data_IF_664861182596
#
_entry.id   IF_664861182596
#
_cell.length_a   1.000
_cell.length_b   1.000
_cell.length_c   1.000
_cell.angle_alpha   90.00
_cell.angle_beta   90.00
_cell.angle_gamma   90.00
#
_symmetry.space_group_name_H-M   'P 1'
#
loop_
_entity.id
_entity.type
_entity.pdbx_description
1 polymer ?
2 polymer ?
#
loop_
_entity_poly.entity_id
_entity_poly.type
_entity_poly.pdbx_seq_one_letter_code
_entity_poly.pdbx_strand_id
2 'polyribonucleotide' 'GUCCCCACGCGUGUGGG(23G)' ?
#
# COMPACT_ATOMS: atom_id res chain seq x y z
N UNK A 55 -0.64 -1.54 20.41
CA UNK A 55 0.38 -1.08 19.43
C UNK A 55 0.64 -2.15 18.36
N UNK A 56 -0.44 -2.81 17.91
CA UNK A 56 -0.36 -3.85 16.89
C UNK A 56 -1.06 -3.40 15.58
N UNK A 57 -1.40 -4.37 14.73
CA UNK A 57 -2.06 -4.09 13.45
C UNK A 57 -3.15 -5.10 13.11
N UNK A 58 -3.96 -4.78 12.11
CA UNK A 58 -4.99 -5.68 11.60
C UNK A 58 -4.89 -5.80 10.09
N UNK A 59 -4.99 -7.03 9.59
CA UNK A 59 -5.00 -7.27 8.14
C UNK A 59 -6.31 -7.91 7.69
N UNK A 60 -6.93 -7.33 6.67
CA UNK A 60 -8.19 -7.87 6.14
C UNK A 60 -8.07 -8.18 4.66
N UNK A 61 -8.56 -9.37 4.28
CA UNK A 61 -8.62 -9.77 2.88
C UNK A 61 -10.04 -9.60 2.35
N UNK A 62 -10.22 -8.67 1.42
CA UNK A 62 -11.52 -8.42 0.81
C UNK A 62 -11.55 -8.87 -0.65
N UNK A 63 -12.24 -9.98 -0.91
CA UNK A 63 -12.45 -10.45 -2.27
C UNK A 63 -13.75 -9.82 -2.81
N UNK A 64 -13.59 -8.80 -3.64
CA UNK A 64 -14.73 -8.00 -4.12
C UNK A 64 -15.57 -8.77 -5.13
N UNK A 65 -16.88 -8.50 -5.11
CA UNK A 65 -17.81 -9.12 -6.04
C UNK A 65 -18.04 -8.24 -7.27
N UNK A 66 -17.56 -8.69 -8.44
CA UNK A 66 -17.67 -7.92 -9.69
C UNK A 66 -19.12 -7.75 -10.18
N UNK A 67 -20.04 -8.50 -9.57
CA UNK A 67 -21.48 -8.36 -9.86
C UNK A 67 -22.09 -7.16 -9.15
N UNK A 68 -21.39 -6.65 -8.14
CA UNK A 68 -21.84 -5.48 -7.38
C UNK A 68 -21.53 -4.18 -8.12
N UNK A 69 -22.50 -3.28 -8.17
CA UNK A 69 -22.33 -1.97 -8.80
C UNK A 69 -21.43 -1.06 -7.95
N UNK A 70 -21.48 -1.25 -6.63
CA UNK A 70 -20.65 -0.50 -5.70
C UNK A 70 -19.18 -0.91 -5.80
N UNK A 71 -18.94 -2.20 -6.06
CA UNK A 71 -17.58 -2.74 -6.18
C UNK A 71 -16.91 -2.30 -7.47
N UNK A 72 -17.63 -2.39 -8.59
CA UNK A 72 -17.13 -1.95 -9.90
C UNK A 72 -16.78 -0.45 -9.89
N UNK A 73 -17.57 0.32 -9.15
CA UNK A 73 -17.33 1.75 -8.96
C UNK A 73 -16.03 2.01 -8.19
N UNK A 74 -15.84 1.27 -7.10
CA UNK A 74 -14.67 1.43 -6.23
C UNK A 74 -13.39 0.89 -6.87
N UNK A 75 -13.53 -0.11 -7.73
CA UNK A 75 -12.40 -0.68 -8.47
C UNK A 75 -11.87 0.28 -9.53
N UNK A 76 -12.79 1.05 -10.13
CA UNK A 76 -12.43 2.05 -11.12
C UNK A 76 -11.96 3.35 -10.47
N UNK A 77 -12.49 3.63 -9.29
CA UNK A 77 -12.19 4.88 -8.59
C UNK A 77 -11.56 4.65 -7.21
N UNK A 78 -10.22 4.82 -7.12
CA UNK A 78 -9.47 4.67 -5.85
C UNK A 78 -10.00 5.61 -4.75
N UNK A 79 -10.57 6.74 -5.15
CA UNK A 79 -11.16 7.68 -4.21
C UNK A 79 -12.45 7.13 -3.60
N UNK A 80 -13.28 6.52 -4.44
CA UNK A 80 -14.55 5.91 -3.98
C UNK A 80 -14.30 4.67 -3.13
N UNK A 81 -13.19 3.97 -3.42
CA UNK A 81 -12.73 2.86 -2.59
C UNK A 81 -12.30 3.39 -1.21
N UNK A 82 -11.63 4.54 -1.21
CA UNK A 82 -11.15 5.16 0.02
C UNK A 82 -12.30 5.56 0.96
N UNK A 83 -13.38 6.07 0.39
CA UNK A 83 -14.56 6.47 1.18
C UNK A 83 -15.25 5.25 1.79
N UNK A 84 -15.31 4.17 1.04
CA UNK A 84 -15.98 2.94 1.48
C UNK A 84 -15.18 2.22 2.57
N UNK A 85 -13.86 2.09 2.36
CA UNK A 85 -12.98 1.40 3.31
C UNK A 85 -12.82 2.17 4.62
N UNK A 86 -12.97 3.49 4.56
CA UNK A 86 -12.86 4.36 5.74
C UNK A 86 -14.01 4.14 6.73
N UNK A 87 -15.12 3.59 6.23
CA UNK A 87 -16.33 3.36 7.04
C UNK A 87 -16.11 2.35 8.15
N UNK A 88 -15.25 1.36 7.90
CA UNK A 88 -14.98 0.29 8.88
C UNK A 88 -14.26 0.81 10.13
N UNK A 89 -13.44 1.85 9.96
CA UNK A 89 -12.73 2.48 11.08
C UNK A 89 -13.07 3.97 11.17
N UNK A 90 -14.36 4.28 10.98
CA UNK A 90 -14.85 5.66 10.92
C UNK A 90 -14.61 6.44 12.22
N UNK A 91 -14.86 5.78 13.35
CA UNK A 91 -14.72 6.41 14.67
C UNK A 91 -13.26 6.69 15.02
N UNK A 92 -12.38 5.74 14.70
CA UNK A 92 -10.95 5.86 14.98
C UNK A 92 -10.30 6.98 14.17
N UNK A 93 -10.78 7.17 12.94
CA UNK A 93 -10.30 8.25 12.07
C UNK A 93 -10.80 9.61 12.54
N UNK A 94 -12.03 9.64 13.07
CA UNK A 94 -12.60 10.86 13.64
C UNK A 94 -11.82 11.32 14.87
N UNK A 95 -11.29 10.34 15.62
CA UNK A 95 -10.50 10.62 16.82
C UNK A 95 -9.01 10.82 16.49
N UNK A 96 -8.65 10.58 15.23
CA UNK A 96 -7.29 10.87 14.74
C UNK A 96 -6.23 9.91 15.26
N UNK A 97 -6.61 8.65 15.44
CA UNK A 97 -5.67 7.63 15.92
C UNK A 97 -5.60 6.42 14.97
N UNK A 98 -5.86 6.67 13.68
CA UNK A 98 -5.88 5.61 12.68
C UNK A 98 -5.13 6.02 11.40
N UNK A 99 -4.37 5.07 10.85
CA UNK A 99 -3.76 5.23 9.53
C UNK A 99 -4.18 4.08 8.62
N UNK A 100 -5.12 4.35 7.74
CA UNK A 100 -5.64 3.35 6.81
C UNK A 100 -4.70 3.17 5.63
N UNK A 101 -4.35 1.92 5.34
CA UNK A 101 -3.54 1.58 4.17
C UNK A 101 -4.14 0.39 3.45
N UNK A 102 -4.23 0.48 2.13
CA UNK A 102 -4.78 -0.60 1.32
C UNK A 102 -4.11 -0.75 -0.04
N UNK A 103 -4.29 -1.93 -0.65
CA UNK A 103 -3.75 -2.20 -1.97
C UNK A 103 -4.65 -3.16 -2.75
N UNK A 104 -4.94 -2.81 -4.00
CA UNK A 104 -5.58 -3.74 -4.92
C UNK A 104 -4.51 -4.67 -5.49
N UNK A 105 -4.55 -5.92 -5.05
CA UNK A 105 -3.56 -6.93 -5.47
C UNK A 105 -3.55 -7.11 -6.99
N UNK A 106 -2.34 -7.29 -7.58
CA UNK A 106 -2.22 -7.48 -9.04
C UNK A 106 -3.02 -8.69 -9.51
N UNK A 107 -3.89 -8.45 -10.49
CA UNK A 107 -4.77 -9.51 -11.00
C UNK A 107 -3.96 -10.55 -11.78
N UNK A 108 -3.81 -11.74 -11.19
CA UNK A 108 -3.18 -12.87 -11.87
C UNK A 108 -4.05 -13.41 -13.01
N UNK A 109 -5.22 -12.79 -13.18
CA UNK A 109 -6.18 -13.22 -14.19
C UNK A 109 -7.09 -14.30 -13.65
N UNK A 110 -8.20 -14.52 -14.35
CA UNK A 110 -9.22 -15.51 -13.95
C UNK A 110 -9.92 -15.14 -12.63
N UNK A 111 -9.19 -15.24 -11.52
CA UNK A 111 -9.73 -15.04 -10.17
C UNK A 111 -10.18 -13.59 -9.91
N UNK A 112 -11.16 -13.41 -8.97
CA UNK A 112 -11.75 -12.10 -8.67
C UNK A 112 -10.76 -11.10 -8.07
N UNK A 113 -11.11 -9.80 -8.07
CA UNK A 113 -10.26 -8.75 -7.48
C UNK A 113 -10.08 -8.94 -5.98
N UNK A 114 -8.85 -8.78 -5.51
CA UNK A 114 -8.54 -8.92 -4.08
C UNK A 114 -7.95 -7.61 -3.52
N UNK A 115 -8.60 -7.09 -2.47
CA UNK A 115 -8.13 -5.88 -1.80
C UNK A 115 -7.63 -6.22 -0.40
N UNK A 116 -6.37 -5.89 -0.13
CA UNK A 116 -5.78 -6.10 1.18
C UNK A 116 -5.76 -4.79 1.98
N UNK A 117 -6.40 -4.81 3.15
CA UNK A 117 -6.55 -3.60 3.98
C UNK A 117 -5.82 -3.74 5.32
N UNK A 118 -4.94 -2.78 5.60
CA UNK A 118 -4.23 -2.74 6.87
C UNK A 118 -4.72 -1.57 7.72
N UNK A 119 -5.03 -1.86 8.98
CA UNK A 119 -5.52 -0.85 9.92
C UNK A 119 -4.81 -0.93 11.26
N UNK A 120 -4.64 0.21 11.92
CA UNK A 120 -4.02 0.27 13.25
C UNK A 120 -5.02 -0.16 14.34
N UNK A 121 -6.30 0.17 14.13
CA UNK A 121 -7.37 -0.25 15.04
C UNK A 121 -8.24 -1.32 14.37
N UNK A 122 -8.98 -2.08 15.19
CA UNK A 122 -9.85 -3.14 14.68
C UNK A 122 -10.95 -2.57 13.77
N UNK A 123 -11.13 -3.17 12.57
CA UNK A 123 -12.15 -2.71 11.63
C UNK A 123 -13.46 -3.49 11.75
N UNK A 124 -14.58 -2.79 11.54
CA UNK A 124 -15.91 -3.41 11.52
C UNK A 124 -16.44 -3.43 10.09
N UNK A 125 -16.35 -4.59 9.44
CA UNK A 125 -16.66 -4.71 8.01
C UNK A 125 -18.14 -4.99 7.73
N UNK A 126 -18.98 -4.72 8.72
CA UNK A 126 -20.44 -4.81 8.55
C UNK A 126 -20.99 -3.57 7.83
N UNK A 127 -20.15 -2.55 7.71
CA UNK A 127 -20.56 -1.26 7.14
C UNK A 127 -20.57 -1.28 5.60
N UNK A 128 -19.99 -2.33 5.02
CA UNK A 128 -20.00 -2.53 3.56
C UNK A 128 -21.42 -2.80 3.06
N UNK A 129 -21.68 -2.43 1.81
CA UNK A 129 -22.98 -2.70 1.18
C UNK A 129 -23.22 -4.19 1.02
N UNK A 130 -24.49 -4.59 0.92
CA UNK A 130 -24.85 -6.00 0.75
C UNK A 130 -24.38 -6.52 -0.61
N UNK A 131 -23.60 -7.60 -0.58
CA UNK A 131 -23.08 -8.22 -1.79
C UNK A 131 -21.88 -7.50 -2.38
N UNK A 132 -21.20 -6.71 -1.54
CA UNK A 132 -20.03 -5.94 -1.96
C UNK A 132 -18.78 -6.82 -2.07
N UNK A 133 -18.43 -7.49 -0.97
CA UNK A 133 -17.22 -8.32 -0.92
C UNK A 133 -17.39 -9.54 -0.02
N UNK A 134 -16.60 -10.58 -0.30
CA UNK A 134 -16.51 -11.73 0.59
C UNK A 134 -15.45 -11.46 1.64
N UNK A 135 -15.90 -11.11 2.85
CA UNK A 135 -15.01 -10.66 3.91
C UNK A 135 -14.30 -11.82 4.61
N UNK A 136 -12.97 -11.81 4.55
CA UNK A 136 -12.17 -12.72 5.34
C UNK A 136 -11.78 -12.06 6.66
N UNK A 137 -12.21 -12.65 7.80
CA UNK A 137 -12.12 -12.03 9.13
C UNK A 137 -10.74 -11.44 9.42
N UNK A 138 -10.70 -10.19 9.92
CA UNK A 138 -9.45 -9.50 10.24
C UNK A 138 -8.68 -10.21 11.34
N UNK A 139 -7.39 -10.40 11.13
CA UNK A 139 -6.54 -11.07 12.11
C UNK A 139 -5.43 -10.14 12.63
N UNK A 140 -5.16 -10.16 13.95
CA UNK A 140 -4.11 -9.34 14.56
C UNK A 140 -2.72 -9.65 13.98
N UNK A 141 -2.04 -8.60 13.54
CA UNK A 141 -0.74 -8.76 12.90
C UNK A 141 0.38 -8.19 13.78
N UNK A 142 1.14 -9.08 14.40
CA UNK A 142 2.33 -8.69 15.14
C UNK A 142 3.57 -8.89 14.25
N UNK A 143 4.15 -7.78 13.75
CA UNK A 143 5.34 -7.89 12.94
C UNK A 143 6.59 -7.99 13.81
N UNK A 144 6.84 -9.17 14.35
CA UNK A 144 7.99 -9.41 15.22
C UNK A 144 9.29 -9.34 14.43
N UNK A 145 9.95 -8.18 14.49
CA UNK A 145 11.15 -7.93 13.69
C UNK A 145 12.42 -7.94 14.53
N UNK A 146 13.42 -8.66 14.03
CA UNK A 146 14.75 -8.68 14.65
C UNK A 146 15.76 -7.99 13.71
N UNK A 147 16.89 -7.51 14.27
CA UNK A 147 17.95 -6.94 13.43
C UNK A 147 18.52 -7.98 12.46
N UNK A 148 18.69 -7.59 11.21
CA UNK A 148 19.30 -8.45 10.19
C UNK A 148 18.35 -9.48 9.59
N UNK A 149 17.06 -9.34 9.87
CA UNK A 149 16.04 -10.22 9.31
C UNK A 149 15.76 -9.84 7.86
N UNK A 150 15.72 -10.85 6.99
CA UNK A 150 15.43 -10.63 5.57
C UNK A 150 14.00 -11.04 5.21
N UNK A 151 13.33 -10.18 4.44
CA UNK A 151 11.90 -10.35 4.14
C UNK A 151 11.59 -10.07 2.67
N UNK A 152 10.70 -10.88 2.10
CA UNK A 152 10.12 -10.59 0.78
C UNK A 152 9.05 -9.51 0.93
N UNK A 153 9.08 -8.51 0.05
CA UNK A 153 8.18 -7.37 0.18
C UNK A 153 7.39 -7.05 -1.09
N UNK A 154 6.20 -6.50 -0.92
CA UNK A 154 5.40 -5.97 -2.02
C UNK A 154 4.92 -4.57 -1.67
N UNK A 155 5.11 -3.63 -2.60
CA UNK A 155 4.73 -2.24 -2.38
C UNK A 155 4.30 -1.56 -3.68
N UNK A 156 3.04 -1.12 -3.71
CA UNK A 156 2.58 -0.22 -4.75
C UNK A 156 2.64 1.20 -4.20
N UNK A 157 3.50 2.03 -4.78
CA UNK A 157 3.75 3.37 -4.27
C UNK A 157 3.81 4.42 -5.37
N UNK A 158 4.05 5.67 -4.98
CA UNK A 158 4.21 6.76 -5.93
C UNK A 158 5.62 7.38 -5.85
N UNK A 159 6.56 6.87 -6.69
CA UNK A 159 7.88 7.47 -6.80
C UNK A 159 7.82 8.83 -7.47
N UNK A 160 7.93 9.88 -6.66
CA UNK A 160 7.74 11.24 -7.14
C UNK A 160 8.75 12.21 -6.53
N UNK A 161 8.78 13.44 -7.06
CA UNK A 161 9.64 14.49 -6.54
C UNK A 161 8.96 15.85 -6.64
N UNK A 162 9.25 16.73 -5.68
CA UNK A 162 8.71 18.08 -5.68
C UNK A 162 9.58 19.01 -6.52
N UNK A 163 9.17 19.23 -7.77
CA UNK A 163 9.86 20.18 -8.67
C UNK A 163 9.85 21.57 -8.08
N UNK A 164 11.04 22.13 -7.91
CA UNK A 164 11.20 23.43 -7.28
C UNK A 164 10.87 24.58 -8.24
N UNK A 165 11.02 24.32 -9.53
CA UNK A 165 10.74 25.31 -10.57
C UNK A 165 9.25 25.60 -10.70
N UNK A 166 8.42 24.61 -10.37
CA UNK A 166 6.97 24.73 -10.50
C UNK A 166 6.25 24.69 -9.14
N UNK A 167 6.88 24.05 -8.16
CA UNK A 167 6.27 23.85 -6.85
C UNK A 167 5.35 22.63 -6.83
N UNK A 168 5.29 21.94 -7.97
CA UNK A 168 4.42 20.77 -8.14
C UNK A 168 5.16 19.48 -7.82
N UNK A 169 4.40 18.41 -7.59
CA UNK A 169 4.97 17.09 -7.34
C UNK A 169 4.78 16.21 -8.58
N UNK A 170 5.88 15.96 -9.28
CA UNK A 170 5.84 15.17 -10.53
C UNK A 170 6.46 13.78 -10.34
N UNK A 171 6.05 12.84 -11.20
CA UNK A 171 6.53 11.47 -11.12
C UNK A 171 7.88 11.28 -11.81
N UNK A 172 8.70 10.39 -11.26
CA UNK A 172 9.98 10.02 -11.88
C UNK A 172 9.74 9.17 -13.13
N UNK A 173 10.68 9.22 -14.07
CA UNK A 173 10.49 8.58 -15.38
C UNK A 173 11.25 7.25 -15.53
N UNK A 174 12.58 7.29 -15.33
CA UNK A 174 13.42 6.11 -15.55
C UNK A 174 13.30 5.09 -14.41
N UNK A 175 13.35 3.77 -14.74
CA UNK A 175 13.32 2.70 -13.74
C UNK A 175 14.50 2.78 -12.77
N UNK A 176 15.60 3.39 -13.22
CA UNK A 176 16.81 3.54 -12.40
C UNK A 176 16.59 4.46 -11.21
N UNK A 177 15.84 5.54 -11.42
CA UNK A 177 15.57 6.53 -10.36
C UNK A 177 14.31 6.19 -9.56
N UNK A 178 13.46 5.33 -10.12
CA UNK A 178 12.31 4.78 -9.39
C UNK A 178 12.78 3.81 -8.31
N UNK A 179 13.76 2.98 -8.66
CA UNK A 179 14.39 2.06 -7.71
C UNK A 179 15.22 2.83 -6.68
N UNK A 180 15.90 3.88 -7.15
CA UNK A 180 16.69 4.77 -6.26
C UNK A 180 15.80 5.47 -5.23
N UNK A 181 14.58 5.82 -5.65
CA UNK A 181 13.58 6.40 -4.73
C UNK A 181 13.19 5.40 -3.65
N UNK A 182 12.84 4.18 -4.07
CA UNK A 182 12.50 3.10 -3.14
C UNK A 182 13.66 2.80 -2.19
N UNK A 183 14.87 2.71 -2.74
CA UNK A 183 16.07 2.42 -1.95
C UNK A 183 16.34 3.50 -0.91
N UNK A 184 15.99 4.74 -1.24
CA UNK A 184 16.13 5.86 -0.31
C UNK A 184 15.08 5.79 0.80
N UNK A 185 13.83 5.56 0.42
CA UNK A 185 12.69 5.56 1.38
C UNK A 185 12.79 4.42 2.40
N UNK A 186 13.29 3.27 1.96
CA UNK A 186 13.46 2.12 2.84
C UNK A 186 14.61 2.35 3.83
N UNK A 187 15.71 2.93 3.34
CA UNK A 187 16.87 3.25 4.19
C UNK A 187 16.54 4.31 5.25
N UNK A 188 15.64 5.22 4.91
CA UNK A 188 15.15 6.23 5.85
C UNK A 188 14.21 5.61 6.89
N UNK A 189 13.59 4.49 6.51
CA UNK A 189 12.60 3.82 7.37
C UNK A 189 13.13 2.59 8.10
N UNK A 190 14.45 2.49 8.20
CA UNK A 190 15.09 1.41 8.98
C UNK A 190 15.28 0.11 8.23
N UNK A 191 14.88 0.09 6.95
CA UNK A 191 15.09 -1.07 6.08
C UNK A 191 16.32 -0.87 5.20
N UNK A 192 16.68 -1.92 4.46
CA UNK A 192 17.76 -1.85 3.47
C UNK A 192 17.54 -2.90 2.39
N UNK A 193 17.60 -2.49 1.14
CA UNK A 193 17.44 -3.41 0.01
C UNK A 193 18.64 -4.33 -0.14
N UNK A 194 18.37 -5.63 -0.19
CA UNK A 194 19.38 -6.63 -0.51
C UNK A 194 19.78 -6.48 -1.98
N UNK A 195 20.98 -6.95 -2.33
CA UNK A 195 21.52 -6.77 -3.68
C UNK A 195 22.52 -7.85 -4.07
N UNK A 196 22.55 -8.16 -5.37
CA UNK A 196 23.55 -9.05 -5.93
C UNK A 196 24.69 -8.25 -6.53
N UNK A 197 25.07 -8.59 -7.76
CA UNK A 197 26.11 -7.85 -8.48
C UNK A 197 25.55 -7.21 -9.76
N UNK A 198 24.33 -7.61 -10.13
CA UNK A 198 23.60 -6.97 -11.22
C UNK A 198 22.96 -5.67 -10.75
N UNK A 199 22.34 -5.71 -9.57
CA UNK A 199 21.69 -4.54 -8.98
C UNK A 199 20.93 -4.89 -7.71
N UNK A 200 20.07 -3.96 -7.24
CA UNK A 200 19.25 -4.20 -6.05
C UNK A 200 18.20 -5.29 -6.27
N UNK A 201 17.83 -5.99 -5.20
CA UNK A 201 16.86 -7.08 -5.26
C UNK A 201 15.43 -6.56 -5.33
N UNK A 202 15.04 -6.06 -6.49
CA UNK A 202 13.68 -5.58 -6.73
C UNK A 202 13.37 -5.53 -8.23
N UNK A 203 12.13 -5.85 -8.59
CA UNK A 203 11.68 -5.77 -9.97
C UNK A 203 10.36 -5.01 -10.06
N UNK A 204 10.30 -4.06 -10.99
CA UNK A 204 9.07 -3.32 -11.26
C UNK A 204 8.12 -4.17 -12.10
N UNK A 205 6.94 -4.46 -11.57
CA UNK A 205 5.97 -5.34 -12.22
C UNK A 205 4.90 -4.56 -12.96
N UNK A 206 4.47 -3.43 -12.39
CA UNK A 206 3.45 -2.58 -13.00
C UNK A 206 3.84 -1.11 -12.96
N UNK A 207 3.44 -0.37 -13.99
CA UNK A 207 3.72 1.07 -14.08
C UNK A 207 2.57 1.77 -14.80
N UNK A 208 1.51 2.08 -14.06
CA UNK A 208 0.29 2.63 -14.65
C UNK A 208 0.00 4.04 -14.14
N UNK A 209 -0.31 4.94 -15.07
CA UNK A 209 -0.65 6.32 -14.75
C UNK A 209 -2.13 6.44 -14.39
N UNK A 210 -2.42 6.56 -13.10
CA UNK A 210 -3.81 6.62 -12.60
C UNK A 210 -4.39 8.03 -12.73
N UNK A 211 -5.65 8.09 -13.15
CA UNK A 211 -6.36 9.36 -13.32
C UNK A 211 -7.71 9.32 -12.62
N UNK A 212 -7.71 9.63 -11.32
CA UNK A 212 -8.91 9.57 -10.51
C UNK A 212 -9.78 10.84 -10.70
N UNK A 213 -11.08 10.63 -10.93
CA UNK A 213 -12.02 11.73 -11.19
C UNK A 213 -12.72 12.23 -9.93
N UNK A 214 -12.11 11.99 -8.76
CA UNK A 214 -12.68 12.38 -7.46
C UNK A 214 -13.93 11.56 -7.09
N UNK A 224 -9.37 16.51 -11.29
CA UNK A 224 -8.83 15.21 -11.68
C UNK A 224 -7.49 14.94 -10.98
N UNK A 225 -7.47 13.90 -10.14
CA UNK A 225 -6.26 13.47 -9.47
C UNK A 225 -5.40 12.61 -10.41
N UNK A 226 -4.14 13.00 -10.56
CA UNK A 226 -3.22 12.30 -11.46
C UNK A 226 -1.98 11.82 -10.73
N UNK A 227 -1.92 10.52 -10.47
CA UNK A 227 -0.83 9.91 -9.69
C UNK A 227 -0.24 8.70 -10.42
N UNK A 228 1.09 8.64 -10.49
CA UNK A 228 1.79 7.50 -11.06
C UNK A 228 1.87 6.35 -10.05
N UNK A 229 1.36 5.18 -10.44
CA UNK A 229 1.35 4.00 -9.58
C UNK A 229 2.37 2.97 -10.04
N UNK A 230 3.39 2.75 -9.22
CA UNK A 230 4.46 1.80 -9.54
C UNK A 230 4.45 0.65 -8.54
N UNK A 231 4.36 -0.58 -9.05
CA UNK A 231 4.35 -1.78 -8.21
C UNK A 231 5.74 -2.39 -8.10
N UNK A 232 6.30 -2.36 -6.88
CA UNK A 232 7.61 -2.96 -6.60
C UNK A 232 7.44 -4.32 -5.94
N UNK A 233 8.43 -5.19 -6.14
CA UNK A 233 8.46 -6.50 -5.49
C UNK A 233 9.89 -7.05 -5.47
N UNK A 234 10.35 -7.44 -4.28
CA UNK A 234 11.70 -7.99 -4.11
C UNK A 234 12.00 -8.42 -2.70
N UNK A 235 13.24 -8.19 -2.27
CA UNK A 235 13.69 -8.59 -0.92
C UNK A 235 14.44 -7.46 -0.21
N UNK A 236 14.15 -7.28 1.07
CA UNK A 236 14.80 -6.27 1.89
C UNK A 236 15.32 -6.85 3.22
N UNK A 237 16.09 -6.04 3.95
CA UNK A 237 16.66 -6.44 5.22
C UNK A 237 16.33 -5.42 6.31
N UNK A 238 16.04 -5.90 7.51
CA UNK A 238 15.75 -5.04 8.65
C UNK A 238 17.04 -4.60 9.34
N UNK A 239 17.31 -3.31 9.33
CA UNK A 239 18.48 -2.73 10.02
C UNK A 239 18.09 -2.23 11.41
N UNK A 240 17.13 -1.32 11.46
CA UNK A 240 16.60 -0.79 12.72
C UNK A 240 15.13 -1.20 12.88
N UNK A 241 14.85 -2.21 13.74
CA UNK A 241 13.51 -2.79 13.91
C UNK A 241 12.47 -1.80 14.44
N UNK A 242 12.91 -0.83 15.24
CA UNK A 242 12.01 0.20 15.76
C UNK A 242 11.54 1.14 14.65
N UNK A 243 12.48 1.58 13.82
CA UNK A 243 12.17 2.38 12.62
C UNK A 243 11.32 1.57 11.64
N UNK A 244 11.66 0.29 11.50
CA UNK A 244 10.98 -0.61 10.56
C UNK A 244 9.51 -0.81 10.94
N UNK A 245 9.25 -0.92 12.24
CA UNK A 245 7.88 -1.05 12.76
C UNK A 245 7.04 0.18 12.41
N UNK A 246 7.62 1.36 12.61
CA UNK A 246 6.93 2.63 12.34
C UNK A 246 6.62 2.80 10.85
N UNK A 247 7.57 2.40 10.00
CA UNK A 247 7.41 2.50 8.54
C UNK A 247 6.23 1.65 8.04
N UNK A 248 6.09 0.46 8.60
CA UNK A 248 4.97 -0.43 8.27
C UNK A 248 3.63 0.16 8.69
N UNK A 249 3.64 0.89 9.81
CA UNK A 249 2.43 1.50 10.35
C UNK A 249 2.04 2.78 9.60
N UNK A 250 3.05 3.55 9.20
CA UNK A 250 2.81 4.81 8.48
C UNK A 250 2.48 4.58 7.00
N UNK A 251 3.28 3.72 6.36
CA UNK A 251 3.22 3.56 4.90
C UNK A 251 4.36 4.29 4.23
N UNK A 252 4.50 4.10 2.92
CA UNK A 252 5.62 4.69 2.17
C UNK A 252 5.15 5.54 0.98
N UNK A 253 5.47 6.82 1.01
CA UNK A 253 5.23 7.72 -0.13
C UNK A 253 3.81 8.29 -0.19
N UNK A 254 3.57 9.22 -1.14
CA UNK A 254 2.28 9.91 -1.28
C UNK A 254 1.18 9.00 -1.87
N UNK A 255 -0.06 9.48 -1.83
CA UNK A 255 -1.19 8.74 -2.38
C UNK A 255 -1.65 7.59 -1.51
N UNK A 256 -1.45 7.73 -0.19
CA UNK A 256 -1.80 6.68 0.77
C UNK A 256 -3.31 6.42 0.83
N UNK A 257 -4.09 7.45 0.49
CA UNK A 257 -5.55 7.32 0.42
C UNK A 257 -5.99 6.62 -0.87
N UNK A 258 -5.16 6.70 -1.90
CA UNK A 258 -5.54 6.22 -3.23
C UNK A 258 -5.05 4.79 -3.55
N UNK A 259 -4.69 4.04 -2.50
CA UNK A 259 -4.32 2.64 -2.65
C UNK A 259 -2.84 2.40 -2.77
N UNK A 260 -2.05 3.37 -2.34
CA UNK A 260 -0.59 3.27 -2.37
C UNK A 260 -0.02 3.37 -0.96
N UNK A 261 1.26 3.02 -0.81
CA UNK A 261 1.96 3.20 0.45
C UNK A 261 2.09 1.95 1.29
N UNK A 262 1.12 1.04 1.17
CA UNK A 262 1.11 -0.19 1.95
C UNK A 262 2.31 -1.10 1.65
N UNK A 263 3.26 -1.14 2.58
CA UNK A 263 4.40 -2.03 2.48
C UNK A 263 4.10 -3.37 3.17
N UNK A 264 3.98 -4.42 2.37
CA UNK A 264 3.72 -5.76 2.90
C UNK A 264 5.02 -6.56 2.97
N UNK A 265 5.29 -7.14 4.14
CA UNK A 265 6.48 -7.96 4.34
C UNK A 265 6.14 -9.39 4.74
N UNK A 266 6.89 -10.34 4.19
CA UNK A 266 6.73 -11.75 4.52
C UNK A 266 8.09 -12.45 4.50
N UNK A 267 8.29 -13.44 5.40
CA UNK A 267 9.57 -14.16 5.49
C UNK A 267 9.88 -14.97 4.22
#
# INVERSE_FOLDING_TARGET
MHHHHHHSSGLVPRGSGMKETAAAKFERQHMDSPDLGTDDDDKAMADIGSENLYFQMWLTKLVLNPASRAARRDLANPYEMHRTLSKAVSRALEEGRERLLWRLEPARGLEPPVVLVQTLTEPDWSVLDEGYAQVFPPKPFHPALKPGQRLRFRLRANPAKRLAATGKRVALKTPAEKVAWLERRLEEGGFRLLEGERGPWVQILQDTFLEVRRKKDGEEAGKLLQVQAVLFEGRLEVVDPERALATLRRGVGPGKALGLGLLSVAP
#
